data_IF_077912460846
#
_entry.id   IF_077912460846
#
_cell.length_a   1.000
_cell.length_b   1.000
_cell.length_c   1.000
_cell.angle_alpha   90.00
_cell.angle_beta   90.00
_cell.angle_gamma   90.00
#
_symmetry.space_group_name_H-M   'P 1'
#
loop_
_entity.id
_entity.type
_entity.pdbx_description
1 polymer ?
#
# COMPACT_ATOMS: atom_id res chain seq x y z
N UNK A 1 -9.24 5.88 -4.43
CA UNK A 1 -7.41 5.01 -4.75
C UNK A 1 -6.46 6.08 -4.14
N UNK A 2 -6.52 6.70 -5.22
CA UNK A 2 -5.40 7.91 -4.99
C UNK A 2 -5.54 8.93 -3.71
N UNK A 3 -6.61 8.69 -3.24
CA UNK A 3 -6.95 9.87 -2.10
C UNK A 3 -6.23 9.22 -1.05
N UNK A 4 -6.11 7.78 -0.33
CA UNK A 4 -5.87 7.41 0.49
C UNK A 4 -4.73 7.44 0.42
N UNK A 5 -4.01 6.74 -1.02
CA UNK A 5 -2.89 6.72 -0.80
C UNK A 5 -2.07 7.71 -1.24
N UNK A 6 -2.47 8.95 -1.47
CA UNK A 6 -1.85 10.35 -1.46
C UNK A 6 -1.78 10.50 0.17
N UNK A 7 -2.61 10.26 0.81
CA UNK A 7 -2.93 10.84 2.09
C UNK A 7 -2.00 10.29 3.15
N UNK A 8 -2.05 8.99 2.88
CA UNK A 8 -0.47 8.22 3.37
C UNK A 8 0.48 8.60 3.55
N UNK A 9 1.13 8.55 2.06
CA UNK A 9 2.16 8.68 1.05
C UNK A 9 2.36 10.43 1.48
N UNK A 10 1.88 11.07 1.94
CA UNK A 10 1.95 12.65 2.11
C UNK A 10 2.75 12.60 3.33
N UNK A 11 2.04 12.07 4.16
CA UNK A 11 2.79 11.96 5.95
C UNK A 11 4.55 11.14 6.06
N UNK A 12 4.66 10.33 5.11
CA UNK A 12 5.73 9.94 4.50
C UNK A 12 6.60 11.39 3.77
N UNK A 13 6.15 11.94 2.53
CA UNK A 13 6.97 12.87 2.34
C UNK A 13 7.62 13.88 3.38
N UNK A 14 6.18 14.66 3.81
CA UNK A 14 6.53 15.51 5.36
C UNK A 14 7.59 15.30 5.71
N UNK A 15 7.76 14.19 6.59
CA UNK A 15 8.43 13.81 7.40
C UNK A 15 10.15 13.42 6.76
N UNK A 16 10.37 12.62 5.91
CA UNK A 16 11.45 12.34 5.33
C UNK A 16 11.63 12.54 3.82
N UNK A 17 11.03 13.22 3.40
CA UNK A 17 11.85 14.13 2.21
C UNK A 17 12.25 13.38 1.05
N UNK A 18 11.11 12.13 0.64
CA UNK A 18 11.12 11.21 -0.17
C UNK A 18 10.38 11.50 -1.60
N UNK A 19 10.96 11.36 -2.94
CA UNK A 19 10.24 11.18 -3.51
C UNK A 19 8.68 10.63 -3.91
N UNK A 20 7.57 11.70 -4.41
CA UNK A 20 6.20 11.45 -4.65
C UNK A 20 6.50 9.64 -5.09
N UNK A 21 6.72 9.07 -6.19
CA UNK A 21 6.64 7.79 -7.64
C UNK A 21 7.84 6.68 -5.96
N UNK A 22 8.73 7.19 -5.10
CA UNK A 22 8.85 6.26 -4.51
C UNK A 22 8.19 5.95 -2.75
N UNK A 23 7.69 6.85 -2.54
CA UNK A 23 6.32 7.00 -1.47
C UNK A 23 5.06 5.77 -1.61
N UNK A 24 4.62 6.13 -3.51
CA UNK A 24 3.52 5.10 -3.64
C UNK A 24 3.99 3.45 -4.03
N UNK A 25 5.49 3.42 -4.27
CA UNK A 25 6.12 2.24 -4.31
C UNK A 25 6.09 1.13 -3.20
N UNK A 26 6.05 2.09 -1.77
CA UNK A 26 6.30 1.56 -0.79
C UNK A 26 5.05 1.32 -0.20
N UNK A 27 4.05 2.42 -0.11
CA UNK A 27 2.59 2.46 0.32
C UNK A 27 1.81 1.47 -0.65
N UNK A 28 1.40 1.77 -1.86
CA UNK A 28 0.30 0.93 -2.94
C UNK A 28 0.62 -0.56 -2.52
N UNK A 29 1.56 -1.31 -2.55
CA UNK A 29 1.42 -3.13 -2.42
C UNK A 29 0.90 -3.41 -1.03
N UNK A 30 1.41 -2.25 0.33
CA UNK A 30 0.57 -2.64 1.58
C UNK A 30 -0.54 -2.17 1.37
N UNK A 31 -1.17 -1.23 1.32
CA UNK A 31 -2.41 -0.93 1.10
C UNK A 31 -3.35 -2.21 0.25
N UNK A 32 -3.03 -2.36 -0.74
CA UNK A 32 -3.52 -3.83 -1.66
C UNK A 32 -3.16 -4.98 -0.42
N UNK A 33 -2.26 -4.80 -0.16
CA UNK A 33 -2.30 -6.61 1.62
C UNK A 33 -3.67 -6.22 2.50
N UNK A 34 -3.95 -4.97 2.55
CA UNK A 34 -4.69 -4.67 3.79
C UNK A 34 -6.29 -4.48 2.79
N UNK A 35 -6.63 -4.24 1.99
CA UNK A 35 -7.74 -4.45 1.43
C UNK A 35 -8.03 -4.86 0.69
N UNK A 36 -7.38 -5.88 0.27
CA UNK A 36 -8.15 -6.57 -1.05
C UNK A 36 -9.54 -7.74 -0.74
N UNK A 37 -9.28 -7.81 0.89
CA UNK A 37 -10.62 -8.66 0.78
C UNK A 37 -12.21 -7.85 1.24
N UNK A 38 -12.02 -6.24 0.70
CA UNK A 38 -12.94 -5.59 0.52
C UNK A 38 -13.56 -5.73 -0.79
N UNK A 39 -13.01 -6.10 -1.77
CA UNK A 39 -13.89 -6.94 -2.92
C UNK A 39 -12.13 -7.65 -4.17
N UNK A 40 -12.53 -9.00 -3.34
CA UNK A 40 -11.64 -9.88 -4.05
C UNK A 40 -11.63 -9.92 -5.35
N UNK A 41 -12.86 -9.70 -6.14
CA UNK A 41 -13.05 -10.11 -7.29
C UNK A 41 -12.17 -8.89 -8.44
N UNK A 42 -12.28 -7.73 -8.04
CA UNK A 42 -11.49 -6.85 -8.45
C UNK A 42 -9.98 -7.19 -8.38
N UNK A 43 -9.68 -7.42 -7.39
CA UNK A 43 -8.29 -7.48 -7.27
C UNK A 43 -7.93 -8.50 -7.73
N UNK A 44 -8.91 -9.57 -8.22
CA UNK A 44 -8.42 -11.05 -9.08
C UNK A 44 -8.45 -10.86 -10.43
N UNK A 45 -9.39 -9.77 -10.78
CA UNK A 45 -9.25 -9.09 -12.35
C UNK A 45 -7.93 -7.97 -12.49
N UNK A 46 -7.08 -7.92 -11.34
CA UNK A 46 -6.30 -7.24 -11.79
C UNK A 46 -5.31 -8.06 -11.54
N UNK A 47 -4.61 -9.24 -10.82
CA UNK A 47 -3.66 -10.09 -10.58
C UNK A 47 -3.99 -10.88 -12.20
N UNK A 48 -4.84 -11.09 -12.58
CA UNK A 48 -4.75 -12.13 -13.84
C UNK A 48 -4.26 -10.78 -15.56
N UNK A 49 -5.21 -9.21 -15.40
CA UNK A 49 -5.09 -8.72 -16.28
C UNK A 49 -3.80 -8.01 -16.70
N UNK A 50 -3.51 -6.84 -15.03
CA UNK A 50 -2.42 -6.64 -15.45
C UNK A 50 -0.78 -7.42 -15.13
N UNK A 51 -1.20 -8.00 -13.88
CA UNK A 51 0.30 -8.69 -13.55
C UNK A 51 0.39 -10.30 -14.45
N UNK A 52 -0.75 -10.86 -14.82
CA UNK A 52 -0.52 -11.59 -15.56
C UNK A 52 -0.37 -12.90 -15.02
N UNK A 53 -0.72 -13.58 -13.59
CA UNK A 53 -0.92 -14.77 -12.87
C UNK A 53 -2.42 -15.20 -13.39
N UNK A 54 -1.40 -16.65 -13.32
CA UNK A 54 -2.17 -17.61 -14.46
C UNK A 54 -3.27 -17.99 -13.25
N UNK A 55 -4.46 -18.55 -13.76
CA UNK A 55 -6.28 -18.89 -13.59
C UNK A 55 -5.91 -19.67 -13.35
N UNK A 56 -4.40 -20.68 -13.05
CA UNK A 56 -4.40 -22.26 -12.44
C UNK A 56 -4.27 -22.52 -10.70
N UNK A 57 -4.35 -20.56 -10.22
CA UNK A 57 -4.36 -20.84 -9.22
C UNK A 57 -6.12 -20.86 -8.71
N UNK A 58 -6.27 -21.72 -7.94
CA UNK A 58 -7.46 -22.85 -7.52
C UNK A 58 -7.87 -21.51 -6.48
N UNK A 59 -7.34 -20.83 -5.73
CA UNK A 59 -8.07 -19.74 -4.85
C UNK A 59 -7.40 -18.38 -5.09
N UNK A 60 -8.36 -17.28 -5.38
CA UNK A 60 -8.43 -15.78 -6.05
C UNK A 60 -7.11 -15.39 -4.90
N UNK A 61 -7.56 -15.71 -3.12
CA UNK A 61 -6.71 -14.37 -2.88
C UNK A 61 -5.42 -15.31 -2.38
N UNK A 62 -4.71 -16.38 -3.22
CA UNK A 62 -3.47 -16.25 -3.41
C UNK A 62 -2.88 -15.92 -4.86
N UNK A 63 -3.86 -16.20 -5.62
CA UNK A 63 -3.66 -14.93 -7.28
C UNK A 63 -3.26 -13.58 -7.01
N UNK A 64 -4.58 -12.96 -5.48
CA UNK A 64 -3.97 -11.77 -5.80
C UNK A 64 -2.59 -11.14 -4.71
N UNK A 65 -2.43 -12.01 -4.06
CA UNK A 65 -0.82 -12.54 -2.70
C UNK A 65 0.04 -12.47 -4.04
N UNK A 66 -0.06 -13.08 -5.16
CA UNK A 66 1.27 -13.41 -5.95
C UNK A 66 1.30 -12.35 -7.21
N UNK A 67 0.19 -11.57 -7.19
CA UNK A 67 -0.14 -9.91 -8.48
C UNK A 67 1.31 -9.20 -7.46
N UNK A 68 0.51 -9.44 -6.05
CA UNK A 68 1.18 -7.98 -4.93
C UNK A 68 2.57 -8.27 -5.01
N UNK A 69 3.03 -9.24 -4.86
CA UNK A 69 4.45 -9.79 -4.85
C UNK A 69 5.06 -9.41 -6.50
N UNK A 70 4.46 -9.85 -7.67
CA UNK A 70 4.94 -9.46 -9.00
C UNK A 70 4.97 -7.76 -8.84
N UNK A 71 4.20 -6.88 -8.22
CA UNK A 71 4.27 -5.80 -8.21
C UNK A 71 5.49 -5.16 -7.62
N UNK A 72 6.08 -5.62 -6.18
CA UNK A 72 7.09 -4.94 -5.42
C UNK A 72 8.19 -5.58 -6.13
N UNK A 73 8.08 -7.03 -6.80
CA UNK A 73 9.35 -7.00 -7.45
C UNK A 73 9.70 -6.35 -8.67
N UNK A 74 8.73 -5.85 -9.50
CA UNK A 74 8.27 -4.58 -10.45
C UNK A 74 9.08 -3.77 -10.35
N UNK A 75 8.85 -2.96 -8.92
CA UNK A 75 8.92 -1.85 -7.98
C UNK A 75 11.21 -1.79 -7.96
N UNK A 76 10.95 -3.35 -7.68
CA UNK A 76 12.52 -3.30 -7.06
C UNK A 76 13.36 -3.71 -8.35
N UNK A 77 12.92 -3.58 -9.47
CA UNK A 77 13.99 -3.83 -10.61
C UNK A 77 14.02 -2.16 -11.31
N UNK A 78 12.86 -1.14 -10.98
CA UNK A 78 13.22 -0.15 -11.28
C UNK A 78 14.13 0.82 -10.57
N UNK A 79 14.60 0.38 -9.52
CA UNK A 79 15.29 0.90 -7.91
C UNK A 79 14.54 1.48 -7.09
N UNK A 80 13.26 0.84 -7.34
CA UNK A 80 12.43 1.63 -6.34
C UNK A 80 12.55 1.47 -4.68
N UNK A 81 12.61 1.58 -3.78
CA UNK A 81 11.77 1.56 -2.19
C UNK A 81 10.52 0.69 -2.36
N UNK A 82 10.76 -0.34 -1.80
CA UNK A 82 9.03 -1.31 -1.75
C UNK A 82 8.70 -0.89 0.30
N UNK A 83 9.85 -1.08 0.79
CA UNK A 83 9.61 -1.25 2.32
C UNK A 83 10.13 0.15 2.92
N UNK A 84 9.56 0.75 4.12
CA UNK A 84 10.03 1.79 4.90
C UNK A 84 11.05 1.70 5.15
N UNK A 85 11.89 0.59 5.64
CA UNK A 85 13.20 0.27 6.20
C UNK A 85 14.09 0.35 5.25
N UNK A 86 13.82 0.13 3.48
CA UNK A 86 14.72 0.37 2.62
C UNK A 86 14.61 2.36 2.46
N UNK A 87 14.22 3.11 3.09
CA UNK A 87 13.89 4.62 2.90
C UNK A 87 14.28 5.13 4.06
N UNK A 88 15.00 4.06 4.84
CA UNK A 88 15.10 4.57 6.17
C UNK A 88 14.31 5.51 7.27
N UNK A 89 13.32 4.92 7.07
CA UNK A 89 11.88 5.02 8.32
C UNK A 89 11.55 3.76 8.90
N UNK A 90 12.25 4.28 10.15
CA UNK A 90 11.75 3.39 11.33
C UNK A 90 10.08 3.17 11.76
N UNK A 91 9.88 2.39 12.72
CA UNK A 91 8.39 2.37 13.14
C UNK A 91 8.24 3.36 14.20
N UNK A 92 9.00 3.71 14.57
CA UNK A 92 8.51 4.62 16.04
C UNK A 92 7.77 5.68 16.27
N UNK A 93 7.45 5.94 14.43
CA UNK A 93 6.60 7.32 13.98
C UNK A 93 5.31 6.90 13.65
N UNK A 94 5.09 5.27 13.46
CA UNK A 94 4.01 5.28 13.15
C UNK A 94 2.41 5.87 13.13
N UNK A 95 2.69 6.03 14.79
CA UNK A 95 1.41 6.44 15.04
C UNK A 95 1.48 8.00 14.76
N UNK A 96 2.49 8.73 15.05
CA UNK A 96 2.33 10.12 15.03
C UNK A 96 2.09 10.53 13.18
N UNK A 97 2.39 9.56 12.73
CA UNK A 97 1.99 9.38 11.01
C UNK A 97 0.65 9.49 10.40
N UNK A 98 0.15 8.13 11.35
CA UNK A 98 -1.24 7.46 11.10
C UNK A 98 -2.31 9.11 11.76
N UNK A 99 -2.00 9.61 12.63
CA UNK A 99 -2.43 10.93 13.30
C UNK A 99 -2.95 12.04 12.03
N UNK A 100 -1.94 12.18 11.73
CA UNK A 100 -1.31 13.11 10.94
C UNK A 100 -2.16 13.06 9.44
N UNK A 101 -1.76 11.85 8.97
CA UNK A 101 -2.60 11.35 7.94
C UNK A 101 -4.19 11.88 8.08
N UNK A 102 -4.59 12.00 9.02
CA UNK A 102 -6.41 11.82 9.22
C UNK A 102 -6.46 13.01 9.77
N UNK A 103 -5.47 14.20 10.10
CA UNK A 103 -5.49 15.54 10.37
C UNK A 103 -6.58 16.07 9.22
N UNK A 104 -7.56 16.77 9.91
CA UNK A 104 -8.86 17.63 9.04
C UNK A 104 -9.78 16.36 7.60
N UNK A 105 -9.66 15.03 8.46
CA UNK A 105 -10.39 14.08 7.96
C UNK A 105 -11.04 13.27 8.90
N UNK A 106 -12.16 12.75 8.72
CA UNK A 106 -12.66 11.49 9.37
C UNK A 106 -12.62 10.35 8.71
N UNK A 107 -12.08 9.87 7.68
CA UNK A 107 -11.58 8.31 7.05
C UNK A 107 -10.69 9.16 5.92
N UNK A 108 -10.08 8.04 5.60
CA UNK A 108 -9.20 8.15 4.27
C UNK A 108 -9.39 6.88 3.20
N UNK A 109 -10.02 7.62 1.95
CA UNK A 109 -10.74 6.39 0.51
C UNK A 109 -11.74 6.49 0.53
N UNK A 110 -12.73 5.87 -0.79
CA UNK A 110 -13.68 5.88 -0.58
C UNK A 110 -13.71 4.34 -1.07
N UNK A 111 -12.69 3.64 -1.52
CA UNK A 111 -13.19 2.02 -1.54
C UNK A 111 -13.23 1.32 -0.18
N UNK A 112 -12.52 1.59 0.27
CA UNK A 112 -12.71 0.95 1.52
C UNK A 112 -12.34 2.63 2.96
N UNK A 113 -12.77 2.95 3.65
CA UNK A 113 -12.70 3.89 4.65
C UNK A 113 -12.01 3.21 5.75
N UNK A 114 -10.99 4.40 6.04
CA UNK A 114 -9.62 4.07 6.47
C UNK A 114 -9.09 5.25 7.66
N UNK A 115 -9.22 4.52 9.36
CA UNK A 115 -8.88 5.47 9.56
C UNK A 115 -7.60 5.03 10.54
N UNK A 116 -7.29 5.96 11.38
CA UNK A 116 -6.37 6.01 12.35
C UNK A 116 -5.20 4.70 12.64
N UNK A 117 -6.03 3.65 12.75
CA UNK A 117 -5.44 2.66 13.27
C UNK A 117 -5.27 1.94 12.18
N UNK A 118 -6.05 2.00 11.38
CA UNK A 118 -5.71 1.14 9.45
C UNK A 118 -4.44 1.69 8.93
N UNK A 119 -4.52 2.56 8.94
CA UNK A 119 -3.25 4.01 8.52
C UNK A 119 -1.87 3.43 9.06
N UNK A 120 -1.79 2.63 10.37
CA UNK A 120 -1.06 2.49 11.26
C UNK A 120 -0.53 0.93 10.99
N UNK A 121 -1.87 0.29 10.70
CA UNK A 121 -1.50 -1.48 10.38
C UNK A 121 -0.72 -1.26 8.95
N UNK A 122 -1.43 -0.29 7.90
CA UNK A 122 -0.67 -0.69 6.60
C UNK A 122 1.05 -0.04 6.62
N UNK A 123 1.35 0.91 7.40
CA UNK A 123 2.74 1.36 7.79
C UNK A 123 3.52 0.07 8.12
N UNK A 124 3.04 -1.02 9.00
CA UNK A 124 3.36 -2.28 9.64
C UNK A 124 3.60 -2.97 8.39
N UNK A 125 2.62 -3.08 7.79
CA UNK A 125 3.00 -4.16 6.56
C UNK A 125 3.61 -3.47 4.95
N UNK A 126 3.73 -2.21 5.28
CA UNK A 126 5.09 -1.83 4.67
C UNK A 126 6.39 -1.53 4.97
N UNK A 127 6.45 -1.96 6.14
CA UNK A 127 7.76 -2.41 6.78
C UNK A 127 8.67 -3.21 6.69
#
# INVERSE_FOLDING_TARGET
ISECLVGSEMCIRDRYDIAHGAGLAIIFPAWMKYTYKTDVDRFHQFAVRVMGVDFGYDEKEKAILEAIFRLEAFFKRLGLPVRLRDAGIDDKQFSTMSERAMLYRDHLGEFEKLYAEDIKKIFALAY
#
